data_IF_880691663989
#
_entry.id   IF_880691663989
#
_cell.length_a   1.000
_cell.length_b   1.000
_cell.length_c   1.000
_cell.angle_alpha   90.00
_cell.angle_beta   90.00
_cell.angle_gamma   90.00
#
_symmetry.space_group_name_H-M   'P 1'
#
loop_
_entity.id
_entity.type
_entity.pdbx_description
1 polymer ?
#
# COMPACT_ATOMS: atom_id res chain seq x y z
N UNK A 1 3.05 7.51 8.41
CA UNK A 1 4.10 8.33 9.49
C UNK A 1 4.37 7.24 10.97
N UNK A 2 3.80 5.93 10.99
CA UNK A 2 4.70 5.09 11.37
C UNK A 2 5.29 3.57 10.57
N UNK A 3 6.33 2.91 10.89
CA UNK A 3 6.72 2.53 10.27
C UNK A 3 6.90 0.75 11.07
N UNK A 4 6.63 0.11 10.63
CA UNK A 4 6.67 -1.28 11.16
C UNK A 4 8.12 -1.79 10.97
N UNK A 5 8.96 -1.75 11.52
CA UNK A 5 10.42 -2.73 11.49
C UNK A 5 10.07 -3.97 11.20
N UNK A 6 9.49 -4.57 12.24
CA UNK A 6 9.28 -5.89 12.44
C UNK A 6 8.73 -6.41 11.39
N UNK A 7 8.29 -5.86 10.73
CA UNK A 7 6.76 -6.48 9.28
C UNK A 7 8.63 -6.54 8.18
N UNK A 8 9.18 -5.23 8.19
CA UNK A 8 10.20 -5.10 7.04
C UNK A 8 10.95 -6.58 7.19
N UNK A 9 11.64 -6.83 8.83
CA UNK A 9 12.25 -8.07 9.17
C UNK A 9 11.56 -9.40 8.26
N UNK A 10 10.25 -9.49 8.68
CA UNK A 10 9.58 -10.60 8.25
C UNK A 10 10.14 -10.44 6.69
N UNK A 11 10.02 -9.63 5.97
CA UNK A 11 10.23 -9.33 4.50
C UNK A 11 11.22 -9.92 4.09
N UNK A 12 12.42 -9.87 5.03
CA UNK A 12 13.86 -9.61 4.75
C UNK A 12 13.80 -10.96 4.88
N UNK A 13 13.45 -11.74 5.52
CA UNK A 13 13.45 -13.25 5.42
C UNK A 13 13.15 -13.90 4.46
N UNK A 14 12.12 -13.53 3.77
CA UNK A 14 11.39 -14.48 3.01
C UNK A 14 12.34 -14.10 1.14
N UNK A 15 13.56 -12.45 1.76
CA UNK A 15 13.96 -12.12 0.84
C UNK A 15 14.88 -13.09 0.57
N UNK A 16 16.05 -13.11 2.00
CA UNK A 16 17.00 -14.47 2.39
C UNK A 16 16.72 -16.10 2.32
N UNK A 17 15.47 -16.27 2.18
CA UNK A 17 14.62 -17.60 1.87
C UNK A 17 14.97 -17.90 0.63
N UNK A 18 14.30 -16.99 -0.53
CA UNK A 18 14.38 -16.83 -1.75
C UNK A 18 16.26 -16.71 -2.26
N UNK A 19 16.78 -16.08 -2.00
CA UNK A 19 17.92 -15.43 -2.49
C UNK A 19 19.23 -16.99 -1.79
N UNK A 20 19.11 -17.32 -0.78
CA UNK A 20 19.71 -19.05 -0.51
C UNK A 20 19.49 -19.79 -1.63
N UNK A 21 18.85 -19.65 -2.53
CA UNK A 21 18.20 -20.71 -3.93
C UNK A 21 18.69 -19.33 -5.08
N UNK A 22 19.16 -18.99 -4.87
CA UNK A 22 19.47 -17.86 -6.33
C UNK A 22 18.51 -17.22 -6.75
N UNK A 23 17.38 -16.62 -6.06
CA UNK A 23 15.84 -16.23 -6.77
C UNK A 23 15.87 -15.10 -6.04
N UNK A 24 15.77 -13.79 -6.98
CA UNK A 24 16.18 -12.48 -6.89
C UNK A 24 14.96 -11.96 -6.46
N UNK A 25 14.48 -10.95 -5.71
CA UNK A 25 13.10 -10.59 -5.31
C UNK A 25 13.06 -8.87 -6.24
N UNK A 26 11.58 -8.70 -6.30
CA UNK A 26 11.27 -7.32 -6.22
C UNK A 26 10.22 -7.43 -5.39
N UNK A 27 10.02 -5.90 -4.48
CA UNK A 27 9.43 -5.46 -3.48
C UNK A 27 8.22 -5.05 -4.11
N UNK A 28 6.90 -5.73 -4.82
CA UNK A 28 5.89 -5.46 -4.97
C UNK A 28 4.80 -4.79 -3.55
N UNK A 29 4.61 -3.38 -3.79
CA UNK A 29 3.85 -2.86 -2.84
C UNK A 29 1.98 -2.78 -3.07
N UNK A 30 1.72 -4.02 -3.64
CA UNK A 30 0.46 -4.60 -4.06
C UNK A 30 -1.02 -4.01 -3.30
N UNK A 31 -2.03 -4.07 -4.20
CA UNK A 31 -2.92 -2.96 -3.96
C UNK A 31 -3.74 -4.01 -5.02
N UNK A 32 -5.22 -4.57 -4.25
CA UNK A 32 -6.44 -4.58 -5.17
C UNK A 32 -7.67 -3.62 -4.55
N UNK A 33 -8.48 -3.13 -5.68
CA UNK A 33 -9.44 -2.52 -5.08
C UNK A 33 -9.35 -1.10 -3.92
N UNK A 34 -7.85 -0.54 -3.93
CA UNK A 34 -7.24 0.42 -3.25
C UNK A 34 -7.35 -0.38 -1.61
N UNK A 35 -8.01 -1.01 -0.43
CA UNK A 35 -7.66 -1.35 0.86
C UNK A 35 -8.61 -2.44 0.50
N UNK A 36 -8.54 -3.65 2.04
CA UNK A 36 -9.62 -4.09 2.80
C UNK A 36 -10.65 -3.69 2.77
N UNK A 37 -10.69 -2.55 3.24
CA UNK A 37 -12.12 -1.59 2.86
C UNK A 37 -13.17 -1.98 2.07
N UNK A 38 -12.97 -1.90 1.15
CA UNK A 38 -13.48 -2.23 -0.31
C UNK A 38 -13.58 -3.89 -0.62
N UNK A 39 -13.41 -4.80 0.03
CA UNK A 39 -13.03 -6.12 0.04
C UNK A 39 -11.96 -6.81 -0.83
N UNK A 40 -10.70 -6.06 -0.40
CA UNK A 40 -9.22 -6.26 -1.11
C UNK A 40 -8.24 -5.81 0.03
N UNK A 41 -7.48 -5.68 -0.82
CA UNK A 41 -6.07 -5.26 0.05
C UNK A 41 -5.21 -3.69 -0.57
N UNK A 42 -3.70 -3.45 -0.31
CA UNK A 42 -3.18 -2.19 0.11
C UNK A 42 -3.43 -1.62 0.74
N UNK A 43 -4.12 -0.34 0.64
CA UNK A 43 -3.94 0.88 1.47
C UNK A 43 -4.58 0.77 3.11
N UNK A 44 -3.79 0.74 4.12
CA UNK A 44 -4.26 0.68 5.21
C UNK A 44 -5.74 1.64 5.67
N UNK A 45 -6.61 1.39 6.54
CA UNK A 45 -8.18 1.82 6.73
C UNK A 45 -7.81 3.37 6.98
N UNK A 46 -6.59 3.53 7.89
CA UNK A 46 -6.56 5.52 8.17
C UNK A 46 -6.59 5.87 7.02
N UNK A 47 -5.65 5.62 5.68
CA UNK A 47 -5.60 6.32 4.72
C UNK A 47 -6.75 6.01 3.28
N UNK A 48 -8.10 5.12 3.63
CA UNK A 48 -9.19 5.51 2.95
C UNK A 48 -10.29 6.56 3.76
N UNK A 49 -9.90 7.35 2.58
CA UNK A 49 -10.63 8.72 2.43
C UNK A 49 -12.32 8.37 1.23
N UNK A 50 -13.51 8.00 1.96
CA UNK A 50 -14.72 7.57 0.97
C UNK A 50 -15.34 9.04 0.51
N UNK A 51 -15.18 10.01 0.71
CA UNK A 51 -16.23 11.47 0.74
C UNK A 51 -17.42 11.34 1.80
N UNK A 52 -17.96 10.10 2.31
CA UNK A 52 -18.97 9.54 2.58
C UNK A 52 -20.06 8.77 1.68
N UNK A 53 -19.56 8.82 0.32
CA UNK A 53 -19.98 8.03 -0.81
C UNK A 53 -20.13 6.75 -0.40
N UNK A 54 -21.32 6.06 -0.96
CA UNK A 54 -21.78 4.92 -0.79
C UNK A 54 -20.97 4.16 -1.56
N UNK A 55 -20.69 2.83 -0.79
CA UNK A 55 -19.28 1.98 -0.58
C UNK A 55 -20.43 0.69 -1.45
N UNK A 56 -20.58 0.22 -2.61
CA UNK A 56 -20.90 -0.75 -3.13
C UNK A 56 -20.21 -2.00 -3.75
N UNK A 57 -19.86 -2.75 -2.82
CA UNK A 57 -18.66 -3.91 -3.01
C UNK A 57 -20.10 -4.98 -4.22
N UNK A 58 -18.99 -5.43 -5.77
CA UNK A 58 -19.56 -6.25 -6.50
C UNK A 58 -18.57 -6.96 -6.78
N UNK A 59 -17.14 -7.05 -5.95
CA UNK A 59 -16.34 -7.99 -5.60
C UNK A 59 -14.94 -7.35 -6.99
N UNK A 60 -14.08 -8.15 -6.96
CA UNK A 60 -12.87 -7.93 -7.44
C UNK A 60 -13.52 -8.64 -9.42
N UNK A 61 -13.01 -7.30 -10.47
CA UNK A 61 -12.96 -6.34 -10.89
C UNK A 61 -13.89 -5.54 -10.84
N UNK A 62 -15.29 -6.25 -10.44
CA UNK A 62 -16.15 -5.09 -10.82
C UNK A 62 -16.33 -4.07 -9.63
N UNK A 63 -16.00 -3.92 -8.55
CA UNK A 63 -16.09 -2.90 -7.55
C UNK A 63 -15.27 -1.72 -8.27
N UNK A 64 -14.28 -1.68 -8.96
CA UNK A 64 -13.84 -0.30 -9.72
C UNK A 64 -14.49 0.16 -10.25
N UNK A 65 -15.53 -0.11 -11.02
CA UNK A 65 -16.52 0.36 -11.77
C UNK A 65 -17.79 0.98 -11.42
N UNK A 66 -18.04 0.56 -10.48
CA UNK A 66 -19.43 1.03 -9.46
C UNK A 66 -18.98 1.04 -8.46
N UNK A 67 -18.18 1.30 -7.45
CA UNK A 67 -18.06 1.88 -6.48
C UNK A 67 -17.70 3.51 -6.36
N UNK A 68 -18.67 4.51 -5.34
CA UNK A 68 -17.94 5.83 -5.95
C UNK A 68 -17.41 6.17 -4.35
N UNK A 69 -17.51 5.24 -3.61
CA UNK A 69 -16.61 5.35 -2.31
C UNK A 69 -15.24 5.52 -2.40
N UNK A 70 -14.74 4.14 -3.74
CA UNK A 70 -13.53 3.64 -3.60
C UNK A 70 -12.81 4.83 -4.79
N UNK A 71 -13.58 5.17 -5.74
CA UNK A 71 -13.57 6.28 -7.04
C UNK A 71 -12.96 7.47 -6.20
N UNK A 72 -13.70 7.93 -5.07
CA UNK A 72 -13.26 9.05 -3.97
C UNK A 72 -11.48 8.36 -3.24
N UNK A 73 -11.56 7.49 -2.75
CA UNK A 73 -10.51 7.26 -2.70
C UNK A 73 -9.16 7.55 -2.99
N UNK A 74 -9.68 6.81 -4.13
CA UNK A 74 -8.50 6.90 -5.45
C UNK A 74 -8.12 8.67 -5.42
N UNK A 75 -9.12 8.81 -6.10
CA UNK A 75 -9.23 10.93 -6.35
C UNK A 75 -8.71 11.75 -4.69
N UNK A 76 -8.89 10.90 -4.01
CA UNK A 76 -8.11 11.50 -2.85
C UNK A 76 -6.68 11.19 -2.25
N UNK A 77 -6.13 9.81 -3.09
CA UNK A 77 -4.94 9.46 -3.14
C UNK A 77 -4.13 10.33 -4.17
N UNK A 78 -4.67 10.71 -5.38
CA UNK A 78 -4.19 11.37 -6.41
C UNK A 78 -4.31 12.78 -6.72
N UNK A 79 -4.82 13.29 -5.56
CA UNK A 79 -4.63 14.65 -5.25
C UNK A 79 -3.71 15.02 -3.78
N UNK A 80 -3.48 14.65 -3.21
CA UNK A 80 -2.42 14.08 -2.01
C UNK A 80 -3.25 15.16 -0.90
N UNK A 81 -4.60 14.34 -0.91
CA UNK A 81 -5.38 14.69 0.20
C UNK A 81 -5.00 14.76 1.57
N UNK A 82 -5.61 15.45 2.83
CA UNK A 82 -4.56 15.40 3.65
C UNK A 82 -5.53 13.86 4.66
N UNK A 83 -4.25 13.26 4.93
CA UNK A 83 -4.99 12.21 6.29
C UNK A 83 -5.37 12.49 7.50
N UNK A 84 -5.20 11.85 8.47
CA UNK A 84 -6.04 11.74 9.84
C UNK A 84 -4.84 12.98 10.21
N UNK A 85 -3.43 12.51 10.34
CA UNK A 85 -2.27 13.05 10.79
C UNK A 85 -1.72 14.69 10.40
N UNK A 86 -2.83 15.09 9.13
CA UNK A 86 -2.61 16.17 8.64
C UNK A 86 -1.57 16.00 7.20
N UNK A 87 -1.15 15.29 7.39
CA UNK A 87 0.34 14.84 6.01
C UNK A 87 -0.69 14.64 4.56
N UNK A 88 -0.23 14.68 3.44
CA UNK A 88 -0.62 14.25 2.15
C UNK A 88 -0.59 12.89 2.21
N UNK A 89 -1.82 11.86 1.53
CA UNK A 89 -1.36 10.67 1.64
C UNK A 89 -0.56 10.32 0.41
N UNK A 90 -0.32 11.03 -0.69
CA UNK A 90 1.01 10.43 -1.42
C UNK A 90 2.75 10.61 -0.64
N UNK A 91 2.14 11.81 0.31
CA UNK A 91 3.44 12.20 0.95
C UNK A 91 4.08 11.09 2.39
N UNK A 92 2.82 10.29 2.92
CA UNK A 92 2.87 8.66 3.41
C UNK A 92 3.38 7.96 3.16
N UNK A 93 2.92 7.67 1.56
CA UNK A 93 3.62 6.51 0.94
C UNK A 93 4.19 6.72 0.41
N UNK A 94 5.36 7.93 -0.37
CA UNK A 94 6.44 8.14 -0.10
C UNK A 94 7.41 7.88 0.75
N UNK A 95 7.14 8.35 1.93
CA UNK A 95 7.66 8.12 3.05
C UNK A 95 7.83 6.68 3.56
N UNK A 96 6.77 5.71 3.34
CA UNK A 96 6.58 4.79 3.73
C UNK A 96 7.61 3.50 2.56
N UNK A 97 7.96 4.35 1.68
CA UNK A 97 8.63 3.64 0.51
C UNK A 97 10.10 4.21 0.85
N UNK A 98 10.44 5.40 0.88
CA UNK A 98 11.61 6.08 1.55
C UNK A 98 12.13 5.33 2.58
N UNK A 99 11.05 4.61 3.34
CA UNK A 99 12.10 3.60 4.78
C UNK A 99 11.93 2.20 4.66
N UNK A 100 11.25 1.78 3.30
CA UNK A 100 11.40 0.75 2.57
C UNK A 100 12.49 0.33 1.94
N UNK A 101 13.11 1.20 0.99
CA UNK A 101 14.40 1.38 0.53
C UNK A 101 15.37 1.40 1.51
N UNK A 102 15.30 2.50 2.44
CA UNK A 102 16.07 2.83 2.97
C UNK A 102 16.92 1.15 4.12
N UNK A 103 15.56 0.66 4.04
CA UNK A 103 15.86 -1.18 4.97
C UNK A 103 16.72 -1.60 4.00
N UNK A 104 16.05 -2.22 3.08
CA UNK A 104 16.76 -2.75 2.20
C UNK A 104 18.35 -2.20 1.37
N UNK A 105 18.79 -1.08 1.38
CA UNK A 105 19.67 -0.55 0.79
C UNK A 105 20.88 -1.49 1.09
N UNK A 106 21.61 -1.60 -0.17
CA UNK A 106 22.74 -2.22 -0.69
C UNK A 106 22.50 -4.07 -0.25
N UNK A 107 20.90 -4.21 0.06
CA UNK A 107 21.18 -5.79 -0.67
C UNK A 107 21.00 -6.11 -1.63
N UNK A 108 21.83 -7.19 -2.38
CA UNK A 108 22.28 -7.58 -3.56
C UNK A 108 20.62 -8.43 -4.15
N UNK A 109 20.55 -9.11 -3.29
CA UNK A 109 19.51 -9.99 -3.76
C UNK A 109 17.69 -9.09 -4.19
N UNK A 110 17.53 -7.66 -3.89
CA UNK A 110 16.57 -6.68 -4.04
C UNK A 110 16.68 -5.79 -5.61
N UNK A 111 16.05 -6.33 -6.16
CA UNK A 111 16.08 -5.67 -7.52
C UNK A 111 15.33 -4.71 -7.90
#
# INVERSE_FOLDING_TARGET
>A
GVIDYAYLASLEQTVQTLASHGIYSILDMHQDLYSAYFGADGAPTWAVLTGGLPNHEAGFPLTYLIDPAENHAWDAFWSNAAAPNGVGLENDYAQMWEAVAAYFDGNPDVV
#
